data_IF_455831535206
#
_entry.id   IF_455831535206
#
_cell.length_a   1.000
_cell.length_b   1.000
_cell.length_c   1.000
_cell.angle_alpha   90.00
_cell.angle_beta   90.00
_cell.angle_gamma   90.00
#
_symmetry.space_group_name_H-M   'P 1'
#
loop_
_entity.id
_entity.type
_entity.pdbx_description
1 polymer ?
#
# COMPACT_ATOMS: atom_id res chain seq x y z
N UNK A 1 -34.52 60.77 -44.18
CA UNK A 1 -33.83 59.49 -44.70
C UNK A 1 -32.48 59.44 -44.35
N UNK A 2 -31.74 60.22 -43.85
CA UNK A 2 -30.02 60.25 -43.46
C UNK A 2 -30.45 59.73 -41.90
N UNK A 3 -31.15 60.40 -41.39
CA UNK A 3 -31.32 59.97 -39.86
C UNK A 3 -32.10 59.13 -39.51
N UNK A 4 -32.82 58.40 -40.44
CA UNK A 4 -33.93 57.33 -39.68
C UNK A 4 -33.05 56.32 -40.37
N UNK A 5 -32.57 56.03 -41.16
CA UNK A 5 -31.68 54.81 -41.54
C UNK A 5 -30.60 54.26 -40.42
N UNK A 6 -29.90 55.74 -40.23
CA UNK A 6 -29.05 55.48 -39.06
C UNK A 6 -29.97 55.00 -37.19
N UNK A 7 -30.98 55.29 -37.00
CA UNK A 7 -31.92 55.03 -35.79
C UNK A 7 -32.34 53.84 -36.16
N UNK A 8 -32.44 53.03 -37.23
CA UNK A 8 -32.97 51.75 -37.35
C UNK A 8 -31.53 51.14 -37.34
N UNK A 9 -29.98 51.29 -37.81
CA UNK A 9 -28.95 50.83 -37.60
C UNK A 9 -28.78 51.00 -36.12
N UNK A 10 -29.00 51.96 -36.00
CA UNK A 10 -28.55 51.98 -33.99
C UNK A 10 -29.36 50.71 -33.40
N UNK A 11 -30.97 51.07 -33.89
CA UNK A 11 -31.86 50.21 -33.24
C UNK A 11 -31.47 48.42 -33.03
N UNK A 12 -31.22 48.06 -34.76
CA UNK A 12 -30.71 46.92 -34.65
C UNK A 12 -29.60 46.69 -34.30
N UNK A 13 -28.50 47.46 -34.49
CA UNK A 13 -27.49 46.68 -33.36
C UNK A 13 -27.81 47.10 -31.88
N UNK A 14 -28.37 47.73 -31.45
CA UNK A 14 -28.53 46.95 -29.74
C UNK A 14 -29.58 45.60 -30.01
N UNK A 15 -30.64 45.42 -30.51
CA UNK A 15 -31.25 43.97 -30.80
C UNK A 15 -30.03 42.81 -30.75
N UNK A 16 -29.06 43.31 -31.97
CA UNK A 16 -27.65 41.85 -31.87
C UNK A 16 -27.30 41.72 -31.04
N UNK A 17 -26.83 43.06 -30.02
CA UNK A 17 -26.27 42.99 -29.07
C UNK A 17 -26.70 42.08 -27.80
N UNK A 18 -28.41 42.53 -27.49
CA UNK A 18 -29.06 41.81 -26.63
C UNK A 18 -29.31 40.35 -26.71
N UNK A 19 -28.99 39.73 -27.69
CA UNK A 19 -29.37 38.67 -28.42
C UNK A 19 -27.87 37.66 -27.97
N UNK A 20 -26.69 38.54 -28.21
CA UNK A 20 -26.04 37.97 -28.78
C UNK A 20 -25.38 37.79 -26.96
N UNK A 21 -25.74 38.59 -26.01
CA UNK A 21 -25.48 38.78 -24.51
C UNK A 21 -26.43 37.47 -23.60
N UNK A 22 -27.60 37.56 -24.11
CA UNK A 22 -28.78 36.58 -23.72
C UNK A 22 -28.12 34.94 -24.17
N UNK A 23 -27.69 34.50 -25.74
CA UNK A 23 -27.00 33.61 -25.93
C UNK A 23 -25.80 33.06 -24.72
N UNK A 24 -24.97 34.15 -24.70
CA UNK A 24 -23.56 33.78 -23.72
C UNK A 24 -23.94 33.60 -22.23
N UNK A 25 -25.05 33.92 -21.87
CA UNK A 25 -26.05 34.22 -20.19
C UNK A 25 -26.52 32.58 -20.76
N UNK A 26 -27.39 31.75 -21.42
CA UNK A 26 -27.39 30.59 -21.54
C UNK A 26 -26.73 29.27 -21.95
N UNK A 27 -25.57 29.83 -22.45
CA UNK A 27 -24.22 28.77 -22.55
C UNK A 27 -23.96 28.73 -21.75
N UNK A 28 -23.74 29.89 -20.64
CA UNK A 28 -22.83 29.81 -19.18
C UNK A 28 -23.55 29.11 -18.35
N UNK A 29 -24.76 29.27 -18.24
CA UNK A 29 -26.10 28.83 -17.67
C UNK A 29 -25.83 26.68 -17.70
N UNK A 30 -25.63 26.79 -19.20
CA UNK A 30 -25.48 25.37 -19.58
C UNK A 30 -24.52 24.74 -19.31
N UNK A 31 -23.34 25.49 -19.37
CA UNK A 31 -21.71 24.67 -18.93
C UNK A 31 -21.98 24.50 -17.64
N UNK A 32 -22.51 25.16 -16.85
CA UNK A 32 -22.43 25.42 -15.26
C UNK A 32 -23.46 24.18 -14.72
N UNK A 33 -24.46 23.74 -15.15
CA UNK A 33 -25.52 22.53 -14.81
C UNK A 33 -24.82 21.40 -15.17
N UNK A 34 -24.18 21.63 -16.34
CA UNK A 34 -23.14 20.46 -16.80
C UNK A 34 -22.31 19.33 -15.86
N UNK A 35 -21.62 20.81 -15.52
CA UNK A 35 -20.71 20.82 -14.13
C UNK A 35 -20.90 20.48 -13.42
N UNK A 36 -22.29 21.06 -12.90
CA UNK A 36 -23.18 20.46 -11.22
C UNK A 36 -23.51 19.22 -11.46
N UNK A 37 -24.05 18.72 -12.44
CA UNK A 37 -24.73 17.08 -12.90
C UNK A 37 -23.06 16.45 -12.72
N UNK A 38 -22.33 16.58 -13.60
CA UNK A 38 -20.60 15.61 -13.36
C UNK A 38 -20.22 15.51 -12.09
N UNK A 39 -20.20 16.79 -11.10
CA UNK A 39 -19.61 16.89 -9.93
C UNK A 39 -20.64 16.07 -8.60
N UNK A 40 -21.98 16.17 -8.99
CA UNK A 40 -22.64 15.00 -8.32
C UNK A 40 -23.08 13.87 -8.66
N UNK A 41 -22.63 13.77 -9.59
CA UNK A 41 -22.48 12.05 -9.95
C UNK A 41 -21.00 11.64 -9.66
N UNK A 42 -19.89 12.33 -10.07
CA UNK A 42 -18.57 12.03 -8.79
C UNK A 42 -18.64 11.77 -7.97
N UNK A 43 -19.39 12.78 -7.03
CA UNK A 43 -19.90 11.99 -5.33
C UNK A 43 -20.57 11.14 -5.05
N UNK A 44 -21.62 10.58 -6.28
CA UNK A 44 -22.60 9.51 -5.77
C UNK A 44 -21.23 8.33 -6.54
N UNK A 45 -20.40 8.27 -7.43
CA UNK A 45 -19.55 6.84 -7.35
C UNK A 45 -18.61 7.08 -6.31
N UNK A 46 -18.01 8.39 -5.91
CA UNK A 46 -17.20 8.14 -4.62
C UNK A 46 -17.99 7.79 -3.49
N UNK A 47 -19.06 7.68 -3.37
CA UNK A 47 -19.75 7.58 -2.16
C UNK A 47 -19.94 6.24 -2.08
N UNK A 48 -20.20 5.82 -3.41
CA UNK A 48 -20.74 4.19 -3.46
C UNK A 48 -19.63 3.25 -3.07
N UNK A 49 -18.34 4.34 -3.88
CA UNK A 49 -17.18 3.21 -3.79
C UNK A 49 -16.37 3.15 -2.48
N UNK A 50 -17.11 4.57 -1.26
CA UNK A 50 -16.67 4.28 0.24
C UNK A 50 -18.06 3.44 0.88
N UNK A 51 -18.68 3.36 0.72
CA UNK A 51 -19.60 2.16 1.00
C UNK A 51 -19.73 0.82 0.85
N UNK A 52 -18.99 0.49 -0.79
CA UNK A 52 -18.91 -0.69 -0.89
C UNK A 52 -17.23 -0.90 -0.28
N UNK A 53 -16.51 -0.60 0.21
CA UNK A 53 -15.28 -0.46 1.02
C UNK A 53 -16.06 -0.57 2.07
N UNK A 54 -17.05 0.23 2.38
CA UNK A 54 -17.22 0.16 4.39
C UNK A 54 -18.14 -1.05 4.42
N UNK A 55 -18.68 -1.59 3.54
CA UNK A 55 -19.83 -2.77 3.89
C UNK A 55 -18.54 -3.72 4.84
N UNK A 56 -18.85 -4.10 5.80
CA UNK A 56 -18.06 -4.82 7.02
C UNK A 56 -19.02 -6.19 7.07
N UNK A 57 -18.38 -7.17 7.28
CA UNK A 57 -18.55 -8.90 7.65
C UNK A 57 -18.85 -7.95 8.98
N UNK A 58 -19.34 -7.96 9.71
CA UNK A 58 -20.17 -8.35 10.80
C UNK A 58 -19.42 -8.09 12.25
N UNK A 59 -19.60 -7.20 13.44
CA UNK A 59 -19.33 -7.09 14.61
C UNK A 59 -18.37 -6.93 14.99
N UNK A 60 -17.36 -5.85 15.61
CA UNK A 60 -17.74 -5.79 17.14
C UNK A 60 -17.35 -4.14 17.23
N UNK A 61 -18.06 -3.40 18.25
CA UNK A 61 -17.44 -1.98 19.12
C UNK A 61 -16.00 -1.74 19.47
N UNK A 62 -15.03 -1.35 18.68
CA UNK A 62 -14.04 -0.18 19.38
C UNK A 62 -13.90 0.70 19.12
N UNK A 63 -14.25 2.02 19.23
CA UNK A 63 -14.16 3.31 19.02
C UNK A 63 -12.96 3.84 19.79
N UNK A 64 -11.77 3.53 19.22
CA UNK A 64 -10.58 3.58 19.81
C UNK A 64 -9.45 3.82 18.59
N UNK A 65 -8.54 4.52 18.35
CA UNK A 65 -7.66 4.49 17.50
C UNK A 65 -6.80 2.97 17.43
N UNK A 66 -7.07 2.49 16.23
CA UNK A 66 -7.25 0.92 16.11
C UNK A 66 -5.46 0.76 16.64
N UNK A 67 -6.05 -0.41 17.90
CA UNK A 67 -4.93 -0.82 18.45
C UNK A 67 -3.35 -1.31 17.94
N UNK A 68 -2.18 -0.88 17.86
CA UNK A 68 -1.36 -1.32 18.09
C UNK A 68 -1.15 -2.69 17.30
N UNK A 69 -1.11 -3.09 15.99
CA UNK A 69 -1.20 -4.60 15.75
C UNK A 69 -0.42 -5.56 17.03
N UNK A 70 -1.23 -6.55 17.38
CA UNK A 70 -0.98 -7.24 18.31
C UNK A 70 0.40 -8.37 17.50
N UNK A 71 1.55 -8.86 18.26
CA UNK A 71 2.14 -9.69 18.01
C UNK A 71 1.94 -10.86 17.16
N UNK A 72 0.41 -11.47 17.68
CA UNK A 72 -0.02 -12.45 16.86
C UNK A 72 0.00 -11.83 15.31
N UNK A 73 -0.87 -10.60 15.17
CA UNK A 73 -1.29 -9.90 13.69
C UNK A 73 -0.10 -9.65 12.79
N UNK A 74 0.89 -9.81 13.83
CA UNK A 74 2.26 -9.43 12.80
C UNK A 74 2.79 -10.95 12.32
N UNK A 75 2.68 -11.50 12.89
CA UNK A 75 3.43 -13.03 12.83
C UNK A 75 2.50 -13.49 11.70
N UNK A 76 0.79 -13.43 11.43
CA UNK A 76 0.03 -13.64 10.67
C UNK A 76 0.56 -12.93 9.35
N UNK A 77 0.63 -11.76 9.62
CA UNK A 77 1.29 -10.69 8.34
C UNK A 77 2.78 -11.29 8.08
N UNK A 78 3.52 -12.15 8.26
CA UNK A 78 4.68 -12.46 8.23
C UNK A 78 4.05 -13.69 7.18
N UNK A 79 3.26 -14.54 8.00
CA UNK A 79 3.17 -15.67 7.01
C UNK A 79 1.92 -15.21 5.67
N UNK A 80 1.10 -14.50 5.44
CA UNK A 80 0.73 -13.68 4.78
C UNK A 80 1.34 -13.32 3.15
N UNK A 81 2.75 -12.57 3.85
CA UNK A 81 3.23 -12.34 2.74
C UNK A 81 4.34 -13.22 2.30
N UNK A 82 5.16 -14.19 2.95
CA UNK A 82 5.66 -15.44 2.51
C UNK A 82 4.53 -15.72 1.42
N UNK A 83 2.76 -16.09 1.52
CA UNK A 83 2.46 -16.57 0.35
C UNK A 83 2.18 -15.61 -0.84
N UNK A 84 1.67 -14.62 -0.30
CA UNK A 84 1.84 -13.61 -1.64
C UNK A 84 3.61 -13.85 -2.40
N UNK A 85 4.49 -13.84 -1.81
CA UNK A 85 6.47 -14.22 -2.28
C UNK A 85 5.95 -15.41 -3.22
N UNK A 86 5.41 -16.57 -2.67
CA UNK A 86 5.23 -17.47 -3.74
C UNK A 86 4.18 -17.74 -4.49
N UNK A 87 3.11 -17.45 -4.54
CA UNK A 87 1.93 -17.05 -5.25
C UNK A 87 2.53 -16.90 -6.87
N UNK A 88 2.43 -17.45 -7.85
CA UNK A 88 2.85 -17.18 -9.12
C UNK A 88 1.96 -16.00 -10.03
N UNK A 89 1.41 -15.29 -9.34
CA UNK A 89 0.93 -14.30 -9.69
C UNK A 89 1.34 -12.77 -9.35
N UNK A 90 1.82 -12.90 -8.30
CA UNK A 90 2.23 -11.60 -7.59
C UNK A 90 3.07 -10.91 -8.71
N UNK A 91 3.52 -9.38 -8.65
CA UNK A 91 4.15 -8.62 -9.48
C UNK A 91 3.84 -6.89 -8.90
N UNK A 92 5.37 -6.64 -9.35
CA UNK A 92 5.14 -4.99 -8.36
C UNK A 92 5.84 -4.88 -7.22
N UNK A 93 6.39 -6.30 -7.18
CA UNK A 93 6.35 -6.21 -5.51
C UNK A 93 7.32 -5.71 -4.98
N UNK A 94 7.64 -4.98 -3.94
CA UNK A 94 7.77 -3.41 -3.34
C UNK A 94 9.48 -4.24 -2.08
N UNK A 95 9.88 -3.56 -1.87
CA UNK A 95 10.50 -4.18 -0.45
C UNK A 95 9.78 -4.49 0.80
N UNK A 96 8.92 -3.34 1.02
CA UNK A 96 7.66 -3.75 2.22
C UNK A 96 7.09 -4.94 2.07
N UNK A 97 6.89 -5.51 0.77
CA UNK A 97 6.21 -6.47 0.79
C UNK A 97 6.97 -7.88 0.91
N UNK A 98 8.27 -7.70 1.19
CA UNK A 98 8.63 -8.51 1.61
C UNK A 98 8.35 -9.57 3.05
N UNK A 99 8.48 -11.00 3.45
CA UNK A 99 8.20 -11.17 4.33
C UNK A 99 9.32 -10.91 5.61
N UNK A 100 9.62 -9.69 5.86
CA UNK A 100 11.11 -9.17 6.82
C UNK A 100 10.60 -10.38 8.19
N UNK A 101 11.89 -10.74 8.68
CA UNK A 101 11.23 -11.13 10.02
C UNK A 101 11.76 -10.19 11.29
N UNK A 102 10.52 -9.29 11.79
CA UNK A 102 10.69 -8.11 12.14
C UNK A 102 9.13 -8.02 13.08
N UNK A 103 9.38 -7.40 14.02
CA UNK A 103 8.28 -7.23 14.80
C UNK A 103 7.58 -5.50 14.30
N UNK A 104 8.44 -4.57 13.97
CA UNK A 104 8.36 -3.12 13.34
C UNK A 104 7.64 -3.28 11.95
N UNK A 105 7.41 -1.68 11.49
CA UNK A 105 6.63 -1.67 10.20
C UNK A 105 8.30 -1.87 9.06
N UNK A 106 8.51 -2.55 8.23
CA UNK A 106 9.59 -2.31 7.81
C UNK A 106 8.97 -0.98 6.41
N UNK A 107 10.15 0.12 5.98
CA UNK A 107 10.04 1.06 5.40
C UNK A 107 11.44 1.51 4.60
N UNK A 108 13.04 0.80 5.49
CA UNK A 108 13.98 0.91 4.71
C UNK A 108 14.84 -0.51 5.48
N UNK A 109 16.05 -0.07 5.02
CA UNK A 109 16.70 -1.48 5.57
C UNK A 109 17.32 -1.23 7.27
N UNK A 110 17.27 0.45 7.35
CA UNK A 110 17.85 0.69 8.99
C UNK A 110 16.93 -0.16 9.72
N UNK A 111 15.65 -0.63 9.76
CA UNK A 111 15.20 -2.01 10.87
C UNK A 111 15.64 -3.06 10.65
N UNK A 112 16.18 -3.51 9.66
CA UNK A 112 16.80 -4.87 9.69
C UNK A 112 18.29 -4.55 10.68
N UNK A 113 17.72 -4.67 11.82
CA UNK A 113 18.76 -5.38 12.79
C UNK A 113 18.73 -6.06 13.55
N UNK A 114 20.02 -6.78 14.30
CA UNK A 114 19.77 -8.01 15.19
C UNK A 114 18.57 -7.77 16.92
N UNK A 115 18.97 -6.69 16.39
CA UNK A 115 18.15 -5.77 17.82
C UNK A 115 16.59 -6.39 17.50
N UNK A 116 15.83 -6.34 15.84
CA UNK A 116 14.48 -6.49 15.86
C UNK A 116 14.39 -7.94 15.11
N UNK A 117 15.69 -8.75 14.71
CA UNK A 117 15.06 -9.40 13.43
C UNK A 117 15.02 -11.00 14.67
N UNK A 118 16.13 -11.06 16.14
CA UNK A 118 16.03 -11.71 17.01
C UNK A 118 14.75 -12.17 18.12
N UNK A 119 14.34 -11.15 18.37
CA UNK A 119 13.27 -11.03 19.32
C UNK A 119 11.97 -11.64 18.31
N UNK A 120 11.95 -11.75 17.05
CA UNK A 120 10.84 -11.76 16.06
C UNK A 120 11.28 -13.23 16.17
N UNK A 121 12.70 -13.98 15.44
CA UNK A 121 13.54 -15.16 15.62
C UNK A 121 13.03 -16.14 16.16
N UNK A 122 12.76 -15.58 18.14
CA UNK A 122 13.01 -16.37 19.12
C UNK A 122 11.47 -15.98 19.81
N UNK A 123 10.79 -15.60 19.35
CA UNK A 123 9.40 -15.54 19.44
C UNK A 123 8.67 -16.77 20.07
N UNK A 124 8.18 -16.81 21.29
CA UNK A 124 7.64 -17.71 21.65
C UNK A 124 6.72 -18.74 20.75
N UNK A 125 5.74 -17.56 20.68
CA UNK A 125 4.66 -18.01 19.19
C UNK A 125 5.39 -18.96 18.14
N UNK A 126 6.36 -18.85 17.65
CA UNK A 126 6.98 -19.69 16.80
C UNK A 126 7.72 -20.59 17.47
N UNK A 127 7.87 -21.10 18.14
CA UNK A 127 8.70 -21.95 19.30
C UNK A 127 7.21 -22.99 19.60
N UNK A 128 6.60 -23.49 18.68
CA UNK A 128 6.23 -24.79 18.94
C UNK A 128 6.71 -25.81 19.88
N UNK A 129 6.97 -25.97 21.04
CA UNK A 129 7.32 -26.80 21.81
C UNK A 129 8.77 -26.68 22.94
N UNK A 130 8.50 -27.15 23.89
CA UNK A 130 9.49 -26.90 25.09
C UNK A 130 11.00 -27.14 24.31
N UNK A 131 11.86 -26.13 24.30
CA UNK A 131 13.43 -26.49 24.23
C UNK A 131 14.37 -25.29 23.54
N UNK A 132 15.61 -25.53 23.62
CA UNK A 132 16.68 -24.99 23.00
C UNK A 132 16.73 -25.37 21.51
N UNK A 133 16.59 -26.52 21.30
CA UNK A 133 16.36 -28.17 20.21
C UNK A 133 15.46 -27.18 19.59
N UNK A 134 14.01 -26.63 19.84
CA UNK A 134 13.64 -25.90 19.39
C UNK A 134 13.77 -24.62 18.13
N UNK A 135 14.37 -24.01 19.07
CA UNK A 135 14.65 -22.68 18.29
C UNK A 135 16.30 -22.62 17.29
N UNK A 136 16.94 -23.83 17.66
CA UNK A 136 18.29 -24.30 16.87
C UNK A 136 17.48 -24.63 15.56
N UNK A 137 16.66 -25.75 15.44
CA UNK A 137 15.90 -26.08 14.29
C UNK A 137 14.75 -24.58 13.24
N UNK A 138 14.47 -23.83 14.06
CA UNK A 138 13.56 -22.88 13.74
C UNK A 138 14.25 -22.00 12.75
N UNK A 139 15.98 -21.79 13.29
CA UNK A 139 17.04 -20.91 13.00
C UNK A 139 16.96 -21.64 11.64
N UNK A 140 17.96 -23.25 11.83
CA UNK A 140 17.73 -23.98 10.37
C UNK A 140 16.82 -23.44 9.29
N UNK A 141 15.78 -23.63 9.68
CA UNK A 141 14.54 -23.77 8.92
C UNK A 141 14.58 -22.22 8.26
N UNK A 142 14.73 -21.23 9.03
CA UNK A 142 14.73 -20.04 8.34
C UNK A 142 15.69 -19.76 7.47
N UNK A 143 17.41 -20.12 7.65
CA UNK A 143 18.50 -19.59 7.18
C UNK A 143 17.69 -20.53 5.79
N UNK A 144 17.13 -21.71 5.48
CA UNK A 144 17.07 -22.14 3.82
C UNK A 144 15.84 -21.52 3.31
N UNK A 145 15.02 -20.87 4.16
CA UNK A 145 14.21 -19.91 3.62
C UNK A 145 14.57 -18.27 3.31
N UNK A 146 15.45 -17.84 4.04
CA UNK A 146 16.40 -16.64 3.96
C UNK A 146 17.85 -16.74 2.73
N UNK A 147 17.90 -17.87 2.60
CA UNK A 147 18.98 -17.85 1.31
C UNK A 147 19.05 -17.15 0.12
N UNK A 148 19.97 -16.11 -0.31
CA UNK A 148 20.14 -15.04 -1.17
C UNK A 148 19.78 -16.22 -2.26
N UNK A 149 19.86 -17.08 -3.04
CA UNK A 149 20.11 -17.57 -4.20
C UNK A 149 18.76 -18.17 -4.52
N UNK A 150 17.78 -18.48 -3.08
CA UNK A 150 15.77 -18.78 -3.42
C UNK A 150 15.21 -17.30 -3.51
N UNK A 151 16.15 -15.88 -3.63
CA UNK A 151 15.58 -15.06 -3.48
C UNK A 151 15.30 -14.42 -4.95
N UNK A 152 16.78 -15.14 -5.96
CA UNK A 152 16.94 -14.43 -7.27
C UNK A 152 15.64 -15.04 -8.24
N UNK A 153 15.01 -16.07 -7.79
CA UNK A 153 13.45 -16.29 -8.71
C UNK A 153 12.60 -15.28 -8.54
N UNK A 154 12.50 -14.94 -7.79
CA UNK A 154 11.74 -13.43 -7.58
C UNK A 154 11.80 -11.95 -8.56
N UNK A 155 13.39 -12.05 -8.48
CA UNK A 155 13.82 -10.81 -8.91
C UNK A 155 12.87 -10.14 -10.48
N UNK A 156 12.43 -11.21 -10.92
CA UNK A 156 11.61 -10.50 -11.95
C UNK A 156 10.20 -9.99 -11.60
N UNK A 157 9.69 -10.58 -10.54
CA UNK A 157 8.45 -9.92 -9.83
C UNK A 157 8.64 -8.44 -8.48
N UNK A 158 9.75 -8.36 -8.70
CA UNK A 158 10.46 -7.10 -7.61
C UNK A 158 10.31 -5.98 -8.59
N UNK A 159 10.21 -4.96 -7.94
CA UNK A 159 10.28 -3.81 -8.67
C UNK A 159 11.81 -3.45 -8.65
N UNK A 160 12.48 -3.31 -10.18
CA UNK A 160 14.01 -2.91 -10.40
C UNK A 160 14.31 -2.08 -9.65
N UNK A 161 13.70 -1.19 -9.01
CA UNK A 161 14.21 -0.02 -8.03
C UNK A 161 14.80 -0.68 -6.94
N UNK A 162 14.19 -1.27 -6.38
CA UNK A 162 13.69 -2.03 -4.82
C UNK A 162 14.26 -3.32 -4.98
N UNK A 163 15.10 -3.80 -5.56
CA UNK A 163 15.68 -5.12 -5.72
C UNK A 163 17.12 -5.20 -5.31
N UNK A 164 17.91 -4.48 -5.48
CA UNK A 164 18.99 -3.93 -4.18
C UNK A 164 19.24 -4.12 -3.37
N UNK A 165 17.79 -2.83 -2.41
CA UNK A 165 17.27 -3.14 -1.72
C UNK A 165 16.85 -4.35 -0.34
N UNK A 166 16.09 -5.39 -1.63
CA UNK A 166 16.08 -6.70 -0.87
C UNK A 166 16.57 -7.33 -1.41
N UNK A 167 17.93 -7.43 -2.03
CA UNK A 167 19.27 -8.31 -1.76
C UNK A 167 19.69 -8.03 -0.62
N UNK A 168 20.41 -6.46 -0.36
CA UNK A 168 20.91 -6.27 0.52
C UNK A 168 20.40 -6.83 1.97
N UNK A 169 19.45 -6.70 2.00
CA UNK A 169 17.92 -7.05 3.72
C UNK A 169 17.79 -8.62 3.65
N UNK A 170 18.13 -9.47 2.34
CA UNK A 170 18.32 -10.84 2.45
C UNK A 170 19.41 -11.16 2.96
N UNK A 171 20.73 -10.99 2.96
CA UNK A 171 22.01 -10.69 2.82
C UNK A 171 21.85 -10.80 4.78
N UNK A 172 21.40 -9.36 5.42
CA UNK A 172 21.80 -8.90 6.27
C UNK A 172 20.45 -9.70 7.57
N UNK A 173 19.82 -10.55 7.12
CA UNK A 173 18.87 -11.52 7.92
C UNK A 173 19.53 -12.40 7.97
N UNK A 174 19.99 -13.19 7.21
CA UNK A 174 20.60 -13.94 6.50
C UNK A 174 22.17 -14.10 7.65
N UNK A 175 22.62 -13.32 7.61
CA UNK A 175 24.00 -12.68 8.74
C UNK A 175 23.69 -12.75 9.51
N UNK A 176 22.30 -12.26 10.86
CA UNK A 176 22.10 -12.29 11.46
C UNK A 176 21.75 -13.84 12.41
N UNK A 177 20.90 -14.16 11.84
CA UNK A 177 20.17 -15.96 11.35
C UNK A 177 21.98 -16.88 12.03
N UNK A 178 22.87 -16.40 11.03
CA UNK A 178 24.06 -17.56 11.35
C UNK A 178 24.92 -17.18 12.57
N UNK A 179 24.81 -16.00 12.88
CA UNK A 179 25.55 -15.58 14.44
C UNK A 179 24.59 -15.62 15.04
N UNK A 180 23.12 -15.98 15.09
CA UNK A 180 22.49 -16.62 16.67
C UNK A 180 22.68 -18.00 16.23
N UNK A 181 22.76 -18.70 15.15
CA UNK A 181 23.22 -20.21 15.27
C UNK A 181 24.71 -20.87 15.83
N UNK A 182 25.74 -19.69 15.42
CA UNK A 182 26.87 -19.85 16.54
C UNK A 182 27.15 -19.60 17.98
N UNK A 183 26.03 -18.84 18.32
CA UNK A 183 26.17 -18.88 19.60
C UNK A 183 25.38 -19.47 20.40
N UNK A 184 24.28 -20.29 19.69
CA UNK A 184 23.71 -21.31 20.67
C UNK A 184 24.61 -22.76 20.14
N UNK A 185 26.17 -22.85 19.24
CA UNK A 185 26.66 -23.59 19.70
C UNK A 185 27.40 -23.65 20.28
N UNK A 186 28.02 -22.38 20.72
CA UNK A 186 28.89 -21.70 21.82
C UNK A 186 28.46 -22.24 23.43
N UNK A 187 27.48 -22.42 23.58
CA UNK A 187 27.28 -22.78 24.76
C UNK A 187 26.39 -23.75 25.39
N UNK A 188 26.42 -25.04 24.14
CA UNK A 188 26.23 -26.15 24.13
C UNK A 188 27.09 -27.29 24.40
#
# INVERSE_FOLDING_TARGET
MKEEARRIKEFQERVRLQEEEEARQELLKREKLERQRLNEQYQRDMAERRRAQASPSNRMNVDGPPAAPSIDDRLNDYEKRWDILTQKGARDLRFSDMPWPVLCDMRDLSALTPANIEPFVAHSLRLVGPGENTLKQLIKSDLLMWHPDRFTKYRKRIVQLHWPMVQEGVNIVTEVLINMKKDLTRFA
#
